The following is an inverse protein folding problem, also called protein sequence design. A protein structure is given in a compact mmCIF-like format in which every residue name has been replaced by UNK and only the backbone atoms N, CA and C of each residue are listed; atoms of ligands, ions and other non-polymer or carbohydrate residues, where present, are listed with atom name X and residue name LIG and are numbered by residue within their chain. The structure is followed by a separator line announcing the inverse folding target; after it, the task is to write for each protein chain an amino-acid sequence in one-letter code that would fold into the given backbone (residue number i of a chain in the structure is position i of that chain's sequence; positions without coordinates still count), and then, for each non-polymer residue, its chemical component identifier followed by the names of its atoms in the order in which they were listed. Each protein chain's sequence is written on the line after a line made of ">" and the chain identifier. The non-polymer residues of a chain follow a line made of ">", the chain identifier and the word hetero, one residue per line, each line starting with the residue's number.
data_IF_000455456829
#
_entry.id   IF_000455456829
#
_cell.length_a   1.000
_cell.length_b   1.000
_cell.length_c   1.000
_cell.angle_alpha   90.00
_cell.angle_beta   90.00
_cell.angle_gamma   90.00
#
_symmetry.space_group_name_H-M   'P 1'
#
loop_
_entity.id
_entity.type
_entity.pdbx_description
1 polymer ?
#
# COMPACT_ATOMS: atom_id res chain seq x y z
N UNK A 1 11.30 -18.82 -11.67
CA UNK A 1 10.51 -17.59 -11.26
C UNK A 1 10.54 -16.06 -11.50
N UNK A 2 9.53 -15.80 -12.63
CA UNK A 2 9.04 -14.51 -13.26
C UNK A 2 9.32 -13.59 -11.86
N UNK A 3 10.01 -12.62 -11.76
CA UNK A 3 9.44 -11.81 -10.55
C UNK A 3 8.32 -11.06 -10.97
N UNK A 4 7.42 -10.92 -9.62
CA UNK A 4 6.38 -10.24 -9.82
C UNK A 4 6.47 -9.04 -9.30
N UNK A 5 6.58 -7.97 -10.68
CA UNK A 5 6.92 -6.87 -10.44
C UNK A 5 5.96 -5.96 -9.36
N UNK A 6 4.43 -6.58 -9.56
CA UNK A 6 3.83 -5.38 -8.96
C UNK A 6 4.11 -5.54 -7.38
N UNK A 7 3.82 -7.04 -6.95
CA UNK A 7 4.50 -7.14 -5.07
C UNK A 7 5.60 -6.30 -5.36
N UNK A 8 7.02 -6.46 -5.91
CA UNK A 8 8.34 -5.51 -5.69
C UNK A 8 7.81 -3.82 -5.38
N UNK A 9 7.15 -3.76 -6.35
CA UNK A 9 7.19 -2.08 -6.51
C UNK A 9 6.19 -1.86 -5.38
N UNK A 10 4.78 -2.43 -4.67
CA UNK A 10 4.35 -2.49 -3.76
C UNK A 10 5.02 -2.31 -2.25
N UNK A 11 5.80 -3.69 -2.44
CA UNK A 11 6.78 -3.63 -1.34
C UNK A 11 7.73 -2.19 -0.92
N UNK A 12 8.67 -2.59 -1.93
CA UNK A 12 8.85 -0.48 -2.03
C UNK A 12 8.45 0.30 -1.61
N UNK A 13 6.91 0.43 -1.83
CA UNK A 13 6.69 2.10 -2.11
C UNK A 13 5.90 1.61 -0.52
N UNK A 14 5.60 0.18 0.40
CA UNK A 14 5.15 0.36 1.73
C UNK A 14 5.93 0.78 2.31
N UNK A 15 7.41 1.13 2.07
CA UNK A 15 8.87 0.89 2.97
C UNK A 15 9.22 2.54 2.74
N UNK A 16 8.75 3.40 1.39
CA UNK A 16 8.70 4.49 1.40
C UNK A 16 8.07 5.02 2.13
N UNK A 17 6.48 4.59 2.28
CA UNK A 17 5.14 4.75 2.93
C UNK A 17 5.85 5.16 4.72
N UNK A 18 6.74 4.24 5.27
CA UNK A 18 6.89 4.21 6.22
C UNK A 18 7.68 4.99 6.89
N UNK A 19 9.20 5.46 5.76
CA UNK A 19 9.75 6.52 6.00
C UNK A 19 9.13 7.96 5.76
N UNK A 20 8.60 7.85 4.81
CA UNK A 20 7.58 9.08 4.92
C UNK A 20 7.00 9.40 5.89
N UNK A 21 6.31 8.47 7.09
CA UNK A 21 5.95 8.76 8.55
C UNK A 21 6.08 9.17 9.26
N UNK A 22 7.66 8.37 9.29
CA UNK A 22 8.53 9.16 10.03
C UNK A 22 9.15 10.14 10.40
N UNK A 23 9.47 10.82 9.25
CA UNK A 23 9.74 11.76 8.58
C UNK A 23 8.94 13.11 9.28
N UNK A 24 7.54 12.68 8.47
CA UNK A 24 6.23 13.72 9.18
C UNK A 24 6.34 13.93 11.13
N UNK A 25 5.95 12.58 11.48
CA UNK A 25 6.16 12.72 13.08
C UNK A 25 7.44 13.73 13.51
N UNK A 26 8.41 13.19 13.15
CA UNK A 26 9.75 13.42 13.81
C UNK A 26 10.25 14.58 13.48
N UNK A 27 9.91 15.43 12.47
CA UNK A 27 10.44 16.83 11.38
C UNK A 27 9.34 17.41 11.21
N UNK A 28 8.33 17.23 10.98
CA UNK A 28 7.20 18.11 11.11
C UNK A 28 5.69 18.57 11.87
N UNK A 29 6.42 17.29 13.11
CA UNK A 29 5.13 17.26 14.38
C UNK A 29 3.84 16.73 13.66
N UNK A 30 3.72 15.95 12.70
CA UNK A 30 2.38 15.99 12.30
C UNK A 30 2.18 14.52 12.00
N UNK A 31 0.69 14.16 12.70
CA UNK A 31 0.67 12.64 13.65
C UNK A 31 -1.41 12.22 12.67
N UNK A 32 -1.80 13.08 11.91
CA UNK A 32 -3.46 12.95 11.99
C UNK A 32 -2.95 12.55 10.29
N UNK A 33 -2.66 13.31 9.64
CA UNK A 33 -2.27 12.97 8.11
C UNK A 33 -1.11 11.74 7.98
N UNK A 34 -0.19 12.26 8.66
CA UNK A 34 0.74 10.93 8.40
C UNK A 34 0.45 9.98 8.86
N UNK A 35 -0.54 9.72 9.70
CA UNK A 35 -1.50 7.85 10.37
C UNK A 35 -2.30 7.17 9.21
N UNK A 36 -3.33 8.78 8.07
CA UNK A 36 -3.89 8.15 7.41
C UNK A 36 -2.92 7.59 6.03
N UNK A 37 -1.87 8.45 5.73
CA UNK A 37 -0.88 7.77 4.89
C UNK A 37 -0.40 6.77 4.84
N UNK A 38 -0.04 6.61 6.30
CA UNK A 38 0.81 5.32 6.80
C UNK A 38 -0.35 4.08 6.40
N UNK A 39 -1.52 4.34 6.93
CA UNK A 39 -2.28 3.06 6.63
C UNK A 39 -2.81 2.76 5.12
N UNK A 40 -3.09 3.87 4.57
CA UNK A 40 -3.41 3.70 3.13
C UNK A 40 -2.17 3.32 2.12
N UNK A 41 -0.50 4.02 2.28
CA UNK A 41 -0.08 3.88 1.74
C UNK A 41 0.73 2.08 1.77
N UNK A 42 0.32 1.83 2.84
CA UNK A 42 1.26 0.17 3.51
C UNK A 42 0.37 -0.43 2.72
N UNK A 43 -1.45 -0.19 2.93
CA UNK A 43 -2.74 -1.25 2.79
C UNK A 43 -2.23 -1.70 1.44
N UNK A 44 -2.17 -1.09 0.40
CA UNK A 44 -1.36 -1.32 -1.21
C UNK A 44 -0.90 -2.79 -0.93
N UNK A 45 0.31 -2.81 -0.68
CA UNK A 45 0.92 -4.24 -0.78
C UNK A 45 0.30 -5.27 -0.08
N UNK A 46 -0.24 -5.17 1.22
CA UNK A 46 -1.21 -6.11 1.35
C UNK A 46 -1.76 -6.52 1.03
N UNK A 47 -3.07 -5.53 0.45
CA UNK A 47 -3.88 -6.20 -0.73
C UNK A 47 -3.33 -7.49 -1.95
N UNK A 48 -1.93 -6.52 -2.44
CA UNK A 48 -1.47 -7.77 -3.43
C UNK A 48 -1.25 -8.40 -3.28
N UNK A 49 -0.49 -8.80 -2.14
CA UNK A 49 -0.39 -10.09 -1.61
C UNK A 49 -1.43 -10.92 -1.15
N UNK A 50 -2.76 -11.01 -0.67
CA UNK A 50 -3.79 -11.15 -0.49
C UNK A 50 -4.52 -11.54 -1.79
N UNK A 51 -4.06 -10.59 -2.80
CA UNK A 51 -4.60 -10.73 -4.18
C UNK A 51 -4.23 -12.31 -5.06
N UNK A 52 -2.44 -12.64 -4.36
CA UNK A 52 -1.76 -13.81 -5.28
C UNK A 52 -2.45 -15.11 -4.19
N UNK A 53 -3.54 -15.23 -3.35
CA UNK A 53 -3.62 -16.51 -2.79
C UNK A 53 -5.09 -16.61 -2.86
N UNK A 54 -5.89 -15.50 -3.93
CA UNK A 54 -7.22 -15.42 -4.53
C UNK A 54 -7.63 -17.18 -5.37
N UNK A 55 -8.04 -17.62 -4.50
CA UNK A 55 -9.34 -18.87 -5.23
C UNK A 55 -10.15 -18.60 -6.34
N UNK A 56 -10.14 -16.97 -6.63
CA UNK A 56 -10.84 -16.51 -7.77
C UNK A 56 -10.46 -15.84 -8.51
N UNK A 57 -10.83 -15.75 -9.91
CA UNK A 57 -10.14 -14.31 -10.77
C UNK A 57 -11.41 -13.29 -10.27
N UNK A 58 -12.14 -13.35 -9.95
CA UNK A 58 -13.76 -12.33 -8.95
C UNK A 58 -12.58 -11.82 -7.70
N UNK A 59 -11.84 -12.75 -6.96
CA UNK A 59 -12.00 -11.84 -5.70
C UNK A 59 -10.05 -11.19 -5.95
N UNK A 60 -9.60 -11.88 -6.76
CA UNK A 60 -8.07 -11.50 -7.04
C UNK A 60 -8.58 -9.88 -7.78
N UNK A 61 -9.33 -9.87 -8.94
CA UNK A 61 -9.67 -8.65 -9.65
C UNK A 61 -10.67 -7.40 -8.33
N UNK A 62 -11.74 -7.89 -7.33
CA UNK A 62 -11.66 -7.54 -6.36
C UNK A 62 -10.52 -6.53 -5.13
N UNK A 63 -9.69 -7.43 -4.70
CA UNK A 63 -8.14 -7.53 -3.96
C UNK A 63 -7.54 -6.18 -4.71
N UNK A 64 -7.27 -6.20 -6.06
CA UNK A 64 -6.28 -5.69 -6.84
C UNK A 64 -7.54 -3.80 -7.03
N UNK A 65 -8.30 -3.93 -6.58
CA UNK A 65 -9.86 -3.10 -6.95
C UNK A 65 -9.66 -2.11 -5.33
N UNK A 66 -9.51 -3.09 -4.10
CA UNK A 66 -8.96 -2.33 -2.89
C UNK A 66 -7.99 -1.54 -2.71
N UNK A 67 -6.74 -2.24 -3.74
CA UNK A 67 -5.42 -1.54 -3.54
C UNK A 67 -5.61 -0.28 -4.31
N UNK A 68 -6.32 -0.50 -5.37
CA UNK A 68 -6.39 0.84 -6.17
C UNK A 68 -7.06 2.23 -5.91
N UNK A 69 -7.99 1.41 -4.48
CA UNK A 69 -8.75 2.61 -3.77
C UNK A 69 -7.77 3.15 -2.79
N UNK A 70 -6.88 2.72 -2.12
CA UNK A 70 -5.86 3.05 -1.05
C UNK A 70 -4.90 3.41 -1.66
N UNK A 71 -4.10 3.40 -3.33
CA UNK A 71 -3.49 4.25 -3.63
C UNK A 71 -4.09 5.63 -3.94
N UNK A 72 -5.55 5.22 -4.44
CA UNK A 72 -6.15 7.31 -4.99
C UNK A 72 -6.02 7.87 -3.58
N UNK A 73 -6.54 7.28 -2.21
CA UNK A 73 -6.51 7.63 -0.69
C UNK A 73 -5.32 8.44 -0.40
N UNK A 74 -3.73 7.47 -0.63
CA UNK A 74 -2.65 7.83 -0.68
C UNK A 74 -2.16 9.29 -1.36
N UNK A 75 -2.81 8.87 -2.47
CA UNK A 75 -2.29 10.26 -3.66
C UNK A 75 -2.88 11.44 -3.28
N UNK A 76 -4.56 11.37 -2.51
CA UNK A 76 -5.52 12.81 -2.43
C UNK A 76 -4.64 13.50 -1.37
#
# INVERSE_FOLDING_TARGET
>A
MKEDILKAKSFAFAVRIVKLYKYLCEQKTEYVLSKQVLRSGTSVGAMVCEAEYSESKANFAHKMGIARKELNETLY
#
